data_IF_787978645432
#
_entry.id   IF_787978645432
#
_cell.length_a   1.000
_cell.length_b   1.000
_cell.length_c   1.000
_cell.angle_alpha   90.00
_cell.angle_beta   90.00
_cell.angle_gamma   90.00
#
_symmetry.space_group_name_H-M   'P 1'
#
loop_
_entity.id
_entity.type
_entity.pdbx_description
1 polymer ?
#
# COMPACT_ATOMS: atom_id res chain seq x y z
N UNK A 1 -6.28 -2.51 -4.35
CA UNK A 1 -5.92 -1.36 -4.58
C UNK A 1 -6.74 -0.09 -4.16
N UNK A 2 -6.71 0.85 -3.79
CA UNK A 2 -7.25 1.75 -3.25
C UNK A 2 -6.91 2.96 -4.45
N UNK A 3 -7.90 3.19 -5.28
CA UNK A 3 -7.72 4.02 -7.00
C UNK A 3 -8.09 5.26 -6.17
N UNK A 4 -7.29 5.53 -5.82
CA UNK A 4 -6.85 7.08 -5.28
C UNK A 4 -6.36 8.04 -6.74
N UNK A 5 -5.97 7.08 -7.46
CA UNK A 5 -5.49 7.29 -8.63
C UNK A 5 -6.90 7.73 -9.57
N UNK A 6 -6.84 8.25 -10.52
CA UNK A 6 -8.16 8.10 -11.50
C UNK A 6 -7.93 6.84 -12.10
N UNK A 7 -7.44 5.73 -12.01
CA UNK A 7 -7.20 4.39 -12.79
C UNK A 7 -7.05 3.36 -11.97
N UNK A 8 -7.32 3.69 -10.60
CA UNK A 8 -7.64 2.44 -9.29
C UNK A 8 -7.32 1.39 -9.80
N UNK A 9 -5.65 1.22 -10.05
CA UNK A 9 -5.25 0.11 -10.35
C UNK A 9 -5.13 -1.35 -9.88
N UNK A 10 -5.66 -2.34 -9.76
CA UNK A 10 -5.35 -3.75 -8.64
C UNK A 10 -3.87 -4.27 -9.13
N UNK A 11 -3.81 -5.34 -8.48
CA UNK A 11 -2.94 -5.85 -8.95
C UNK A 11 -2.87 -7.56 -8.78
N UNK A 12 -4.26 -7.86 -8.55
CA UNK A 12 -4.80 -9.31 -8.07
C UNK A 12 -5.84 -8.97 -9.67
N UNK A 13 -6.77 -8.20 -9.17
CA UNK A 13 -7.33 -8.26 -10.65
C UNK A 13 -7.66 -6.85 -11.30
N UNK A 14 -8.10 -6.43 -12.75
CA UNK A 14 -7.96 -4.70 -12.71
C UNK A 14 -8.39 -3.78 -11.75
N UNK A 15 -9.12 -4.15 -10.86
CA UNK A 15 -9.90 -3.10 -9.81
C UNK A 15 -9.18 -3.19 -8.38
N UNK A 16 -9.00 -4.32 -8.15
CA UNK A 16 -8.68 -5.11 -6.86
C UNK A 16 -7.51 -5.19 -6.38
N UNK A 17 -6.71 -4.92 -5.38
CA UNK A 17 -5.87 -5.50 -4.59
C UNK A 17 -6.00 -6.96 -3.69
N UNK A 18 -4.56 -7.41 -3.77
CA UNK A 18 -4.65 -8.90 -3.40
C UNK A 18 -5.18 -9.23 -1.96
N UNK A 19 -5.04 -8.62 -1.41
CA UNK A 19 -5.49 -8.84 0.08
C UNK A 19 -7.23 -8.52 0.30
N UNK A 20 -7.63 -7.57 -0.43
CA UNK A 20 -8.99 -7.30 -0.49
C UNK A 20 -9.74 -8.51 -1.77
N UNK A 21 -9.28 -8.81 -2.68
CA UNK A 21 -9.54 -10.08 -3.31
C UNK A 21 -9.81 -11.20 -2.59
N UNK A 22 -8.97 -11.54 -1.69
CA UNK A 22 -8.50 -12.81 -1.07
C UNK A 22 -9.95 -12.94 -0.43
N UNK A 23 -9.57 -11.72 0.89
CA UNK A 23 -11.10 -12.02 1.67
C UNK A 23 -11.86 -10.41 1.61
N UNK A 24 -12.58 -10.14 0.62
CA UNK A 24 -13.20 -8.77 0.34
C UNK A 24 -14.62 -8.88 1.73
N UNK A 25 -14.57 -9.52 2.38
CA UNK A 25 -15.81 -9.97 3.61
C UNK A 25 -15.26 -9.29 4.86
N UNK A 26 -14.25 -9.42 5.08
CA UNK A 26 -12.94 -9.54 6.50
C UNK A 26 -13.02 -8.35 6.01
N UNK A 27 -12.26 -7.62 4.90
CA UNK A 27 -12.03 -6.67 4.67
C UNK A 27 -13.04 -5.23 4.80
N UNK A 28 -14.22 -5.61 4.51
CA UNK A 28 -15.39 -4.74 4.40
C UNK A 28 -15.45 -4.68 6.00
N UNK A 29 -16.23 -6.05 6.59
CA UNK A 29 -15.81 -5.36 8.15
C UNK A 29 -14.98 -5.01 8.89
N UNK A 30 -13.94 -4.69 8.78
CA UNK A 30 -13.20 -3.66 8.87
C UNK A 30 -12.98 -2.42 8.89
N UNK A 31 -13.10 -1.89 8.15
CA UNK A 31 -13.88 -0.88 7.19
C UNK A 31 -15.08 -0.34 7.91
N UNK A 32 -16.22 -1.15 8.17
CA UNK A 32 -17.10 -0.65 8.65
C UNK A 32 -17.30 -1.06 10.09
N UNK A 33 -15.85 -1.10 10.81
CA UNK A 33 -16.44 -1.52 12.31
C UNK A 33 -16.42 -0.26 13.29
N UNK A 34 -15.77 0.65 12.38
CA UNK A 34 -15.68 1.98 13.87
C UNK A 34 -14.17 2.00 14.46
N UNK A 35 -13.21 1.59 14.07
CA UNK A 35 -11.72 1.45 14.85
C UNK A 35 -11.63 2.21 14.04
N UNK A 36 -10.04 3.50 14.81
CA UNK A 36 -9.54 3.66 13.91
C UNK A 36 -8.29 2.86 12.78
N UNK A 37 -8.67 3.10 11.50
CA UNK A 37 -8.22 2.76 10.38
C UNK A 37 -7.03 4.12 9.85
N UNK A 38 -5.62 3.23 9.79
CA UNK A 38 -4.90 3.80 8.14
C UNK A 38 -4.84 3.07 7.29
N UNK A 39 -4.71 3.58 6.40
CA UNK A 39 -4.53 2.29 4.98
C UNK A 39 -3.69 2.90 4.10
N UNK A 40 -2.37 2.23 3.83
CA UNK A 40 -1.46 2.47 2.94
C UNK A 40 -1.32 1.05 1.54
N UNK A 41 -2.04 1.97 0.47
CA UNK A 41 -2.48 1.26 -0.54
C UNK A 41 -1.57 1.22 -1.84
N UNK A 42 -2.19 0.54 -2.88
CA UNK A 42 -1.20 0.78 -4.03
C UNK A 42 -0.98 1.87 -4.60
N UNK A 43 -1.54 2.94 -4.31
CA UNK A 43 -1.55 4.05 -4.68
C UNK A 43 -0.29 4.85 -4.02
N UNK A 44 0.23 4.38 -2.88
CA UNK A 44 1.68 4.69 -2.51
C UNK A 44 2.77 3.71 -2.40
N UNK A 45 2.54 2.98 -2.63
CA UNK A 45 3.24 1.24 -2.18
C UNK A 45 4.21 1.02 -3.40
N UNK A 46 3.62 1.44 -4.55
CA UNK A 46 3.61 1.12 -6.30
C UNK A 46 5.13 2.22 -6.54
N UNK A 47 4.94 3.56 -5.53
CA UNK A 47 6.11 4.75 -5.92
C UNK A 47 7.09 3.84 -6.33
N UNK A 48 7.99 4.41 -7.96
CA UNK A 48 9.34 4.11 -8.23
C UNK A 48 10.54 4.27 -7.75
N UNK A 49 10.24 5.50 -6.36
CA UNK A 49 11.48 6.12 -6.01
C UNK A 49 11.26 5.17 -4.31
N UNK A 50 10.52 3.95 -4.26
CA UNK A 50 10.86 3.53 -3.13
C UNK A 50 10.73 2.49 -3.00
N UNK A 51 11.55 1.62 -4.34
CA UNK A 51 11.47 0.17 -5.11
C UNK A 51 12.81 0.13 -4.21
N UNK A 52 13.29 -1.61 -4.17
CA UNK A 52 14.22 -1.47 -3.82
C UNK A 52 14.82 -2.73 -5.69
N UNK A 53 15.63 -1.54 -6.10
CA UNK A 53 16.61 -1.98 -7.79
C UNK A 53 17.58 -3.18 -7.24
N UNK A 54 17.76 -3.48 -8.61
CA UNK A 54 18.65 -4.37 -9.03
C UNK A 54 19.98 -4.00 -8.34
N UNK A 55 20.31 -3.17 -8.73
CA UNK A 55 21.77 -1.92 -7.83
C UNK A 55 21.70 -2.24 -6.46
N UNK A 56 20.42 -1.91 -5.68
CA UNK A 56 20.49 -1.89 -4.53
C UNK A 56 20.68 -3.28 -3.70
N UNK A 57 20.14 -3.87 -4.46
CA UNK A 57 19.65 -5.67 -4.16
C UNK A 57 21.06 -6.07 -4.57
N UNK A 58 22.13 -5.78 -5.52
CA UNK A 58 23.81 -6.28 -5.36
C UNK A 58 24.44 -6.29 -4.22
N UNK A 59 23.81 -4.41 -3.97
CA UNK A 59 24.73 -3.93 -2.78
C UNK A 59 24.34 -4.46 -1.57
N UNK A 60 23.03 -5.10 -1.31
CA UNK A 60 22.80 -6.19 0.20
C UNK A 60 23.13 -7.59 0.08
N UNK A 61 23.07 -7.63 -1.21
CA UNK A 61 23.82 -9.05 -1.37
C UNK A 61 25.69 -9.46 -0.68
N UNK A 62 25.72 -8.18 -0.88
CA UNK A 62 27.42 -8.24 -0.51
C UNK A 62 27.61 -7.33 0.42
N UNK A 63 26.82 -6.87 0.78
CA UNK A 63 26.73 -6.41 2.20
C UNK A 63 27.22 -7.06 3.53
N UNK A 64 27.99 -6.28 4.48
CA UNK A 64 28.70 -7.31 5.93
C UNK A 64 27.71 -7.21 6.77
N UNK A 65 26.67 -6.89 6.19
CA UNK A 65 24.91 -6.72 7.19
C UNK A 65 24.83 -8.18 6.99
N UNK A 66 24.36 -9.11 7.88
CA UNK A 66 23.91 -10.29 7.98
C UNK A 66 22.24 -9.98 7.23
N UNK A 67 21.62 -8.73 7.98
CA UNK A 67 20.19 -9.04 7.49
C UNK A 67 19.96 -8.85 6.24
N UNK A 68 20.52 -7.54 5.94
CA UNK A 68 20.74 -7.52 4.54
C UNK A 68 21.15 -8.29 3.56
N UNK A 69 21.93 -9.21 3.95
CA UNK A 69 22.24 -10.18 2.97
C UNK A 69 21.04 -11.56 3.50
N UNK A 70 20.35 -11.66 4.43
CA UNK A 70 19.27 -12.44 4.87
C UNK A 70 17.76 -11.96 4.08
N UNK A 71 17.39 -10.38 4.26
CA UNK A 71 16.91 -9.84 3.24
C UNK A 71 17.12 -9.43 1.34
N UNK A 72 17.94 -9.28 0.96
CA UNK A 72 18.20 -9.79 -0.24
C UNK A 72 18.17 -11.45 -0.75
N UNK A 73 18.41 -12.28 0.29
CA UNK A 73 18.11 -13.73 0.20
C UNK A 73 16.43 -14.04 -0.33
N UNK A 74 15.52 -13.40 1.21
CA UNK A 74 14.11 -13.33 0.43
C UNK A 74 13.47 -12.63 -1.01
N UNK A 75 14.42 -11.60 -1.24
CA UNK A 75 13.74 -10.87 -2.20
C UNK A 75 14.15 -11.21 -3.41
N UNK A 76 15.20 -12.18 -3.63
CA UNK A 76 15.88 -13.04 -4.80
C UNK A 76 15.06 -13.02 -5.95
N UNK A 77 13.82 -13.99 -5.63
CA UNK A 77 13.02 -14.37 -6.65
C UNK A 77 12.35 -13.26 -7.51
N UNK A 78 11.78 -12.17 -6.50
CA UNK A 78 11.05 -11.06 -7.20
C UNK A 78 11.86 -10.27 -8.09
N UNK A 79 13.44 -9.76 -7.64
CA UNK A 79 14.18 -8.79 -8.37
C UNK A 79 14.88 -9.22 -9.76
N UNK A 80 15.08 -10.88 -9.52
CA UNK A 80 15.08 -11.91 -10.58
C UNK A 80 14.08 -11.80 -11.47
N UNK A 81 12.88 -11.91 -11.23
CA UNK A 81 11.56 -12.01 -12.30
C UNK A 81 11.31 -10.47 -12.87
N UNK A 82 11.33 -9.43 -12.05
CA UNK A 82 10.93 -8.02 -12.49
C UNK A 82 11.93 -7.10 -12.48
N UNK A 83 13.33 -7.28 -12.31
CA UNK A 83 13.98 -6.47 -11.81
C UNK A 83 14.07 -5.71 -10.70
N UNK A 84 13.00 -5.79 -10.13
CA UNK A 84 13.10 -4.87 -8.67
C UNK A 84 12.11 -6.05 -7.65
N UNK A 85 11.93 -4.98 -6.58
CA UNK A 85 10.86 -5.37 -5.22
C UNK A 85 10.44 -4.09 -4.75
N UNK A 86 8.90 -4.41 -4.76
CA UNK A 86 7.94 -3.19 -3.83
C UNK A 86 8.14 -3.35 -2.61
N UNK A 87 8.12 -2.66 -1.91
CA UNK A 87 7.96 -2.56 -0.08
C UNK A 87 6.46 -2.71 -0.16
N UNK A 88 5.66 -3.06 0.15
CA UNK A 88 4.04 -3.02 0.42
C UNK A 88 4.26 -3.57 1.75
N UNK A 89 4.44 -4.44 2.54
CA UNK A 89 4.04 -4.22 4.36
C UNK A 89 5.36 -3.74 4.41
N UNK A 90 6.43 -3.76 4.47
CA UNK A 90 7.58 -2.34 5.14
C UNK A 90 6.95 -0.95 4.87
N UNK A 91 6.33 -0.35 3.88
CA UNK A 91 5.72 0.66 4.11
C UNK A 91 4.50 0.34 4.72
N UNK A 92 3.87 0.22 5.45
CA UNK A 92 2.81 -0.09 6.09
C UNK A 92 3.28 -0.01 7.43
N UNK A 93 4.05 -0.77 7.85
CA UNK A 93 5.19 -0.46 9.34
C UNK A 93 5.97 0.64 9.28
N UNK A 94 6.30 1.71 8.32
CA UNK A 94 7.18 2.50 8.11
C UNK A 94 5.76 3.66 8.77
N UNK A 95 4.79 3.52 8.09
CA UNK A 95 3.45 4.63 8.64
C UNK A 95 3.28 4.73 10.20
N UNK A 96 3.55 3.41 10.66
CA UNK A 96 2.95 3.23 11.83
C UNK A 96 4.38 3.59 12.41
N UNK A 97 5.15 4.16 12.36
CA UNK A 97 6.65 3.88 13.12
C UNK A 97 6.65 5.60 12.97
N UNK A 98 6.76 5.99 11.74
CA UNK A 98 6.80 7.79 11.64
C UNK A 98 5.83 8.09 10.38
N UNK A 99 4.57 8.63 10.86
CA UNK A 99 4.11 8.73 9.78
C UNK A 99 4.38 10.14 8.83
N UNK A 100 5.05 11.19 8.96
CA UNK A 100 5.61 11.90 8.74
C UNK A 100 6.45 11.67 6.93
N UNK A 101 6.62 10.46 6.64
CA UNK A 101 6.69 9.88 5.43
C UNK A 101 5.37 10.09 4.24
N UNK A 102 4.73 10.22 5.03
CA UNK A 102 3.18 10.22 4.02
C UNK A 102 2.38 11.42 4.47
N UNK A 103 1.43 11.76 3.55
CA UNK A 103 0.00 12.36 3.37
C UNK A 103 -1.05 11.45 3.39
N UNK A 104 -2.28 12.30 4.31
CA UNK A 104 -3.13 11.45 4.18
C UNK A 104 -4.12 11.77 4.18
N UNK A 105 -5.58 11.42 3.77
CA UNK A 105 -6.69 12.52 3.57
C UNK A 105 -7.67 11.23 4.26
N UNK A 106 -9.09 11.97 4.66
CA UNK A 106 -9.83 11.38 5.28
C UNK A 106 -11.31 10.74 4.47
N UNK A 107 -11.44 9.72 4.01
CA UNK A 107 -12.54 9.04 3.16
C UNK A 107 -13.42 8.32 3.93
N UNK A 108 -14.47 8.13 3.34
CA UNK A 108 -15.06 7.04 3.38
C UNK A 108 -14.88 6.05 2.30
N UNK A 109 -14.96 4.78 3.12
CA UNK A 109 -14.26 3.70 2.44
C UNK A 109 -15.36 2.22 2.51
N UNK A 110 -15.53 1.77 1.36
CA UNK A 110 -16.10 0.47 1.33
C UNK A 110 -15.63 -0.67 0.60
N UNK A 111 -15.94 -1.62 1.00
CA UNK A 111 -15.46 -2.93 -0.28
C UNK A 111 -16.39 -3.53 -0.92
N UNK A 112 -15.84 -3.44 -2.24
CA UNK A 112 -17.40 -4.39 -2.86
C UNK A 112 -16.94 -6.20 -2.87
N UNK A 113 -18.17 -6.92 -2.61
CA UNK A 113 -18.22 -7.90 -2.13
C UNK A 113 -18.85 -8.64 -3.25
N UNK A 114 -19.63 -8.02 -4.33
CA UNK A 114 -20.74 -8.43 -5.46
C UNK A 114 -19.45 -9.69 -5.85
N UNK A 115 -19.97 -10.59 -6.24
CA UNK A 115 -19.58 -11.59 -6.94
C UNK A 115 -19.23 -11.67 -8.31
N UNK A 116 -18.61 -9.89 -9.14
CA UNK A 116 -18.66 -9.60 -10.40
C UNK A 116 -17.40 -9.37 -10.29
N UNK A 117 -16.82 -8.65 -11.55
CA UNK A 117 -15.52 -7.80 -11.91
C UNK A 117 -15.30 -6.92 -11.07
N UNK A 118 -15.99 -6.45 -9.73
CA UNK A 118 -16.00 -5.33 -8.79
C UNK A 118 -15.43 -6.12 -7.23
N UNK A 119 -15.18 -7.31 -7.55
CA UNK A 119 -15.25 -7.95 -6.07
C UNK A 119 -13.62 -7.98 -5.75
N UNK A 120 -14.05 -7.34 -4.57
CA UNK A 120 -12.46 -6.71 -3.64
C UNK A 120 -11.90 -5.96 -3.93
N UNK A 121 -13.14 -4.81 -4.67
CA UNK A 121 -12.71 -3.18 -4.95
C UNK A 121 -12.98 -2.28 -3.80
N UNK A 122 -11.77 -1.70 -3.78
CA UNK A 122 -12.26 -0.56 -2.77
C UNK A 122 -12.99 0.84 -2.94
N UNK A 123 -14.16 0.90 -2.75
CA UNK A 123 -15.34 2.01 -3.15
C UNK A 123 -14.52 2.83 -1.95
N UNK A 124 -14.11 4.43 -2.58
CA UNK A 124 -14.11 5.43 -2.12
C UNK A 124 -14.70 6.82 -1.88
N UNK A 125 -15.27 7.42 -0.99
CA UNK A 125 -16.06 8.40 -1.74
C UNK A 125 -15.31 9.48 -1.81
N UNK A 126 -15.42 10.05 -2.81
CA UNK A 126 -14.61 11.52 -3.11
C UNK A 126 -15.14 12.19 -3.96
N UNK A 127 -16.82 12.54 -4.05
CA UNK A 127 -17.27 13.39 -4.55
C UNK A 127 -17.83 14.37 -3.84
N UNK A 128 -16.76 15.41 -3.98
CA UNK A 128 -17.05 16.58 -3.11
C UNK A 128 -17.82 17.79 -3.04
N UNK A 129 -18.58 17.74 -4.34
CA UNK A 129 -20.29 18.05 -4.76
C UNK A 129 -21.38 17.74 -3.95
N UNK A 130 -20.90 16.25 -3.29
CA UNK A 130 -22.24 16.02 -2.48
C UNK A 130 -22.86 17.01 -1.13
N UNK A 131 -23.95 17.49 -1.18
CA UNK A 131 -24.70 18.20 0.06
C UNK A 131 -24.29 17.32 1.35
N UNK A 132 -23.87 18.05 2.58
CA UNK A 132 -23.49 17.28 3.44
C UNK A 132 -23.97 15.97 3.99
N UNK A 133 -25.29 16.55 3.72
CA UNK A 133 -26.87 15.39 4.20
C UNK A 133 -26.40 13.95 3.56
N UNK A 134 -26.32 13.45 2.31
CA UNK A 134 -25.45 13.07 1.56
C UNK A 134 -24.57 11.93 1.69
N UNK A 135 -23.64 12.64 2.51
CA UNK A 135 -21.99 12.55 2.56
C UNK A 135 -22.15 11.25 3.80
N UNK A 136 -21.25 10.17 3.91
CA UNK A 136 -21.18 9.70 4.21
C UNK A 136 -19.83 9.73 5.72
N UNK A 137 -20.26 9.67 6.40
CA UNK A 137 -18.49 10.03 7.78
C UNK A 137 -17.42 9.21 7.05
N UNK A 138 -16.53 10.04 7.22
CA UNK A 138 -15.85 9.22 6.55
C UNK A 138 -15.21 8.46 8.00
N UNK A 139 -14.35 6.84 7.40
CA UNK A 139 -14.12 5.90 8.31
C UNK A 139 -12.86 5.55 8.30
N UNK A 140 -11.81 6.11 7.55
CA UNK A 140 -10.47 6.09 7.10
C UNK A 140 -9.25 6.81 7.05
N UNK A 141 -8.65 6.78 7.41
CA UNK A 141 -7.24 7.76 6.70
C UNK A 141 -6.79 6.56 5.67
N UNK A 142 -6.35 7.55 4.72
CA UNK A 142 -6.06 6.49 3.79
C UNK A 142 -4.70 7.87 2.84
N UNK A 143 -3.36 6.93 2.60
CA UNK A 143 -2.33 7.56 2.58
C UNK A 143 -2.35 7.55 0.86
N UNK A 144 -2.25 8.73 0.45
CA UNK A 144 -2.15 9.13 -0.70
C UNK A 144 -0.79 9.62 -1.06
N UNK A 145 0.07 9.81 -0.65
CA UNK A 145 1.26 10.45 -0.93
C UNK A 145 2.67 10.27 -0.24
N UNK A 146 3.49 9.78 -0.79
CA UNK A 146 4.75 9.06 0.16
C UNK A 146 6.05 9.69 -0.01
N UNK A 147 7.00 10.28 0.44
CA UNK A 147 8.55 10.91 0.26
C UNK A 147 9.24 9.33 0.41
N UNK A 148 8.89 9.08 -0.77
CA UNK A 148 9.71 7.56 -1.70
C UNK A 148 11.04 7.39 -1.39
N UNK A 149 11.96 7.81 -2.01
CA UNK A 149 13.53 8.35 -1.07
C UNK A 149 13.68 8.31 0.27
N UNK A 150 12.90 9.47 0.67
CA UNK A 150 13.37 9.22 2.19
C UNK A 150 12.57 7.92 3.07
N UNK A 151 11.62 7.32 2.64
CA UNK A 151 11.03 5.82 3.18
C UNK A 151 12.23 4.94 2.67
N UNK A 152 12.70 4.69 1.72
CA UNK A 152 13.98 4.09 1.09
C UNK A 152 15.11 3.82 1.91
N UNK A 153 15.61 4.82 1.86
CA UNK A 153 16.71 5.53 3.16
C UNK A 153 16.12 4.90 4.55
N UNK A 154 15.65 5.15 4.87
CA UNK A 154 14.36 4.74 6.26
C UNK A 154 14.96 3.47 6.69
N UNK A 155 13.77 2.23 5.69
CA UNK A 155 14.26 1.20 5.31
C UNK A 155 15.42 0.50 5.28
N UNK A 156 16.45 0.80 4.37
CA UNK A 156 17.99 0.24 3.99
C UNK A 156 18.38 0.09 5.77
N UNK A 157 18.27 1.51 6.06
CA UNK A 157 19.03 1.92 7.52
C UNK A 157 18.26 1.20 8.71
N UNK A 158 17.43 0.48 8.92
CA UNK A 158 16.89 -0.07 9.86
C UNK A 158 17.05 -1.44 9.40
N UNK A 159 17.31 -2.06 8.60
CA UNK A 159 17.64 -3.78 8.53
C UNK A 159 19.26 -4.00 8.01
N UNK A 160 20.02 -2.50 8.52
CA UNK A 160 21.82 -2.45 8.43
C UNK A 160 22.01 -3.56 9.41
#
# INVERSE_FOLDING_TARGET
>A
AFGLTPYGIGNATPVSEFNFYTDPEAAKIVFESGIPITAVGLDVTTNPQSIITKEIYEKMVTSSSEIHRFAAKIMRNLVNQFGYMQLHDPMAVAMAIDPSFFKTSRYYVTISTNDDDTRGQAIVERREWLPEDYKKKPNANIANWVDGPRFLQFFLERIK
#
